data_IF_352431992853
#
_entry.id   IF_352431992853
#
_cell.length_a   1.000
_cell.length_b   1.000
_cell.length_c   1.000
_cell.angle_alpha   90.00
_cell.angle_beta   90.00
_cell.angle_gamma   90.00
#
_symmetry.space_group_name_H-M   'P 1'
#
loop_
_entity.id
_entity.type
_entity.pdbx_description
1 polymer ?
#
# COMPACT_ATOMS: atom_id res chain seq x y z
N UNK A 1 48.81 -42.35 10.68
CA UNK A 1 47.41 -41.77 11.11
C UNK A 1 46.05 -41.30 10.11
N UNK A 2 45.80 -41.97 9.13
CA UNK A 2 45.04 -43.47 9.62
C UNK A 2 43.76 -43.31 10.48
N UNK A 3 42.59 -43.33 9.75
CA UNK A 3 41.39 -43.52 10.68
C UNK A 3 40.58 -42.79 11.79
N UNK A 4 39.54 -42.26 11.76
CA UNK A 4 38.22 -42.64 11.56
C UNK A 4 37.68 -41.32 11.72
N UNK A 5 36.64 -40.73 10.44
CA UNK A 5 35.58 -41.64 10.46
C UNK A 5 34.41 -42.14 11.81
N UNK A 6 33.17 -41.33 12.25
CA UNK A 6 32.04 -41.60 12.33
C UNK A 6 30.71 -40.16 12.66
N UNK A 7 29.68 -39.82 12.24
CA UNK A 7 29.07 -40.75 12.17
C UNK A 7 27.70 -40.37 10.79
N UNK A 8 27.52 -41.23 10.07
CA UNK A 8 26.48 -41.53 9.03
C UNK A 8 25.15 -40.70 10.03
N UNK A 9 24.49 -40.26 9.02
CA UNK A 9 23.09 -41.06 8.38
C UNK A 9 22.20 -40.99 9.28
N UNK A 10 21.16 -40.11 8.58
CA UNK A 10 19.72 -40.36 8.60
C UNK A 10 19.64 -39.06 7.58
N UNK A 11 18.77 -38.92 6.75
CA UNK A 11 17.72 -39.64 6.07
C UNK A 11 16.57 -39.51 6.44
N UNK A 12 15.81 -38.74 6.02
CA UNK A 12 14.61 -38.81 5.75
C UNK A 12 13.85 -37.62 5.29
N UNK A 13 13.23 -37.76 3.83
CA UNK A 13 12.80 -36.80 2.91
C UNK A 13 11.15 -37.56 3.55
N UNK A 14 9.97 -36.99 3.60
CA UNK A 14 9.09 -37.33 3.17
C UNK A 14 8.65 -35.95 2.06
N UNK A 15 8.43 -36.66 1.10
CA UNK A 15 7.53 -36.06 -0.28
C UNK A 15 6.16 -34.47 0.62
N UNK A 16 5.60 -33.73 -0.66
CA UNK A 16 4.78 -33.58 -0.43
C UNK A 16 4.67 -32.05 0.72
N UNK A 17 4.65 -30.57 0.19
CA UNK A 17 3.90 -29.82 0.04
C UNK A 17 4.50 -29.01 -1.16
N UNK A 18 4.02 -29.37 -2.86
CA UNK A 18 4.30 -28.42 -3.64
C UNK A 18 2.83 -27.56 -3.77
N UNK A 19 3.80 -26.17 -3.72
CA UNK A 19 2.78 -24.81 -3.59
C UNK A 19 3.57 -23.86 -3.28
N UNK A 20 4.37 -23.76 -4.93
CA UNK A 20 5.07 -22.33 -4.67
C UNK A 20 4.75 -21.21 -5.00
N UNK A 21 4.06 -20.35 -3.62
CA UNK A 21 3.88 -19.09 -3.99
C UNK A 21 4.69 -18.20 -5.01
N UNK A 22 4.51 -18.05 -6.23
CA UNK A 22 5.35 -16.84 -6.84
C UNK A 22 5.64 -15.39 -6.69
N UNK A 23 6.57 -15.06 -6.22
CA UNK A 23 6.85 -14.24 -5.84
C UNK A 23 6.09 -12.43 -6.31
N UNK A 24 5.55 -12.04 -5.15
CA UNK A 24 4.53 -10.94 -5.62
C UNK A 24 5.46 -9.62 -6.37
N UNK A 25 5.71 -9.70 -7.47
CA UNK A 25 5.43 -8.21 -8.45
C UNK A 25 4.95 -7.41 -8.09
N UNK A 26 5.25 -6.16 -7.23
CA UNK A 26 4.69 -4.80 -6.87
C UNK A 26 4.17 -4.46 -8.10
N UNK A 27 3.19 -4.63 -8.80
CA UNK A 27 2.01 -3.87 -9.77
C UNK A 27 1.30 -4.58 -10.22
N UNK A 28 0.02 -5.61 -9.68
CA UNK A 28 -0.65 -6.38 -10.68
C UNK A 28 -1.67 -5.18 -11.34
N UNK A 29 -1.85 -3.75 -10.79
CA UNK A 29 -2.55 -2.88 -12.01
C UNK A 29 -1.62 -2.38 -13.25
N UNK A 30 -0.66 -2.80 -13.80
CA UNK A 30 0.44 -2.96 -14.75
C UNK A 30 0.52 -4.21 -15.39
N UNK A 31 0.34 -5.17 -15.01
CA UNK A 31 0.19 -6.46 -15.72
C UNK A 31 -1.02 -6.03 -16.84
N UNK A 32 -0.10 -7.72 -17.99
CA UNK A 32 -1.24 -7.60 -18.77
C UNK A 32 -2.74 -8.93 -18.48
N UNK A 33 -3.45 -8.50 -19.55
CA UNK A 33 -4.83 -9.63 -18.80
C UNK A 33 -4.02 -11.26 -18.94
N UNK A 34 -3.38 -11.25 -19.91
CA UNK A 34 -2.33 -12.86 -19.95
C UNK A 34 -2.25 -13.37 -19.09
N UNK A 35 -1.09 -12.27 -18.18
CA UNK A 35 -0.32 -12.63 -17.29
C UNK A 35 -1.16 -12.40 -15.84
N UNK A 36 -1.94 -11.81 -15.80
CA UNK A 36 -3.31 -12.15 -14.61
C UNK A 36 -3.88 -13.24 -14.48
N UNK A 37 -4.40 -14.14 -15.81
CA UNK A 37 -5.09 -15.38 -16.10
C UNK A 37 -4.37 -16.54 -16.08
N UNK A 38 -2.28 -15.97 -16.28
CA UNK A 38 -1.82 -17.37 -16.12
C UNK A 38 -1.77 -17.26 -14.08
N UNK A 39 -1.42 -16.30 -13.33
CA UNK A 39 -1.60 -16.27 -12.32
C UNK A 39 -2.49 -16.73 -11.53
N UNK A 40 -3.84 -15.99 -12.04
CA UNK A 40 -4.91 -17.03 -11.01
C UNK A 40 -5.39 -18.27 -11.96
N UNK A 41 -4.88 -18.84 -12.89
CA UNK A 41 -4.84 -20.30 -12.90
C UNK A 41 -3.84 -20.81 -11.96
N UNK A 42 -2.64 -20.83 -11.69
CA UNK A 42 -2.05 -21.20 -10.53
C UNK A 42 -2.56 -21.43 -9.19
N UNK A 43 -3.86 -20.54 -9.25
CA UNK A 43 -4.46 -20.14 -8.15
C UNK A 43 -5.60 -20.99 -7.85
N UNK A 44 -5.82 -22.47 -7.39
CA UNK A 44 -7.23 -23.45 -7.30
C UNK A 44 -8.05 -22.32 -6.71
N UNK A 45 -8.14 -21.43 -5.81
CA UNK A 45 -9.13 -20.42 -5.49
C UNK A 45 -9.89 -19.87 -6.21
N UNK A 46 -9.43 -19.06 -7.25
CA UNK A 46 -9.80 -18.60 -8.56
C UNK A 46 -10.50 -19.18 -9.28
N UNK A 47 -12.10 -19.82 -9.71
CA UNK A 47 -12.63 -20.02 -10.86
C UNK A 47 -12.98 -18.97 -11.30
N UNK A 48 -13.13 -19.54 -12.97
CA UNK A 48 -13.87 -18.56 -13.98
C UNK A 48 -13.17 -17.52 -14.24
N UNK A 49 -11.92 -17.71 -14.16
CA UNK A 49 -10.61 -16.53 -15.28
C UNK A 49 -10.54 -16.35 -16.13
N UNK A 50 -11.21 -17.25 -17.33
CA UNK A 50 -11.80 -16.88 -18.46
C UNK A 50 -12.76 -15.94 -18.71
N UNK A 51 -13.62 -15.32 -17.63
CA UNK A 51 -15.09 -14.81 -18.05
C UNK A 51 -14.75 -13.64 -16.86
N UNK A 52 -13.80 -13.33 -16.35
CA UNK A 52 -13.68 -11.98 -15.40
C UNK A 52 -13.11 -11.02 -16.23
N UNK A 53 -13.09 -9.82 -15.77
CA UNK A 53 -12.75 -8.49 -16.16
C UNK A 53 -11.11 -8.19 -15.99
N UNK A 54 -10.72 -7.26 -15.94
CA UNK A 54 -9.29 -7.75 -15.72
C UNK A 54 -9.34 -6.62 -14.33
N UNK A 55 -9.84 -5.61 -14.02
CA UNK A 55 -10.33 -5.28 -12.40
C UNK A 55 -10.52 -6.16 -11.49
N UNK A 56 -11.55 -7.00 -12.25
CA UNK A 56 -11.77 -8.36 -10.98
C UNK A 56 -10.84 -9.09 -10.73
N UNK A 57 -9.78 -9.84 -11.75
CA UNK A 57 -8.78 -10.33 -12.05
C UNK A 57 -7.85 -9.70 -10.56
N UNK A 58 -7.41 -8.73 -10.65
CA UNK A 58 -6.90 -7.41 -9.61
C UNK A 58 -7.10 -7.82 -9.01
N UNK A 59 -8.32 -7.70 -8.24
CA UNK A 59 -9.26 -7.65 -7.06
C UNK A 59 -9.09 -9.01 -6.49
N UNK A 60 -9.28 -10.41 -7.54
CA UNK A 60 -9.58 -11.87 -6.84
C UNK A 60 -7.78 -11.81 -6.66
N UNK A 61 -6.81 -11.76 -6.97
CA UNK A 61 -5.72 -11.50 -6.83
C UNK A 61 -5.39 -10.92 -5.63
N UNK A 62 -5.46 -9.86 -5.57
CA UNK A 62 -5.50 -9.17 -4.18
C UNK A 62 -5.52 -9.57 -2.67
N UNK A 63 -7.69 -10.69 -3.47
CA UNK A 63 -7.74 -10.98 -2.27
C UNK A 63 -7.29 -12.18 -1.81
N UNK A 64 -6.59 -13.10 -2.54
CA UNK A 64 -5.80 -14.40 -2.36
C UNK A 64 -4.68 -13.55 -1.55
N UNK A 65 -4.23 -12.86 -2.45
CA UNK A 65 -2.62 -12.21 -1.89
C UNK A 65 -2.57 -11.47 -0.41
N UNK A 66 -4.32 -11.09 0.52
CA UNK A 66 -4.15 -10.52 1.52
C UNK A 66 -3.83 -8.94 1.44
N UNK A 67 -3.59 -8.42 0.18
CA UNK A 67 -3.92 -6.74 0.15
C UNK A 67 -4.61 -6.24 -0.23
N UNK A 68 -4.95 -5.91 1.17
CA UNK A 68 -6.17 -4.99 1.47
C UNK A 68 -5.96 -3.67 0.65
N UNK A 69 -7.13 -3.85 -0.47
CA UNK A 69 -6.99 -1.94 -1.33
C UNK A 69 -7.48 -0.74 -0.73
N UNK A 70 -6.44 -0.49 0.10
CA UNK A 70 -6.35 0.86 1.01
C UNK A 70 -6.84 1.67 -0.53
N UNK A 71 -8.31 2.25 0.09
CA UNK A 71 -8.95 3.28 -0.65
C UNK A 71 -8.08 4.11 -0.95
N UNK A 72 -7.64 4.59 -2.36
CA UNK A 72 -7.07 5.41 -2.72
C UNK A 72 -7.63 6.67 -1.93
N UNK A 73 -6.19 7.43 -1.23
CA UNK A 73 -6.95 9.06 -0.52
C UNK A 73 -6.72 10.03 -1.48
N UNK A 74 -7.56 10.09 -1.80
CA UNK A 74 -7.93 10.86 -3.22
C UNK A 74 -8.30 12.47 -2.24
N UNK A 75 -7.05 13.08 -2.03
CA UNK A 75 -7.11 14.47 -0.75
C UNK A 75 -7.69 13.86 0.30
N UNK A 76 -7.17 14.14 1.58
CA UNK A 76 -7.43 13.85 2.83
C UNK A 76 -8.44 14.26 3.05
N UNK A 77 -9.48 13.78 3.72
CA UNK A 77 -11.24 14.20 4.30
C UNK A 77 -10.98 15.92 4.64
N UNK A 78 -12.14 15.96 4.27
CA UNK A 78 -12.61 17.76 5.26
C UNK A 78 -12.09 17.83 6.51
N UNK A 79 -11.93 16.40 7.03
CA UNK A 79 -11.80 16.65 8.92
C UNK A 79 -10.29 16.66 9.39
N UNK A 80 -9.65 15.73 8.12
CA UNK A 80 -8.18 15.66 8.24
C UNK A 80 -7.56 17.09 7.38
N UNK A 81 -8.06 17.55 6.95
CA UNK A 81 -7.21 19.06 5.86
C UNK A 81 -7.75 19.92 7.38
N UNK A 82 -8.82 19.74 8.09
CA UNK A 82 -9.34 20.69 9.24
C UNK A 82 -8.21 20.93 10.42
N UNK A 83 -8.10 19.62 11.01
CA UNK A 83 -6.72 19.13 11.78
C UNK A 83 -5.44 19.86 11.33
N UNK A 84 -4.82 19.10 9.71
CA UNK A 84 -3.98 19.93 9.66
C UNK A 84 -3.67 21.12 9.67
N UNK A 85 -5.12 22.26 9.48
CA UNK A 85 -5.13 23.53 9.48
C UNK A 85 -4.84 24.24 10.72
N UNK A 86 -5.29 23.15 12.42
CA UNK A 86 -5.14 23.74 13.35
C UNK A 86 -3.74 23.02 13.77
N UNK A 87 -3.49 22.33 13.75
CA UNK A 87 -1.85 22.10 14.23
C UNK A 87 -1.05 23.03 13.27
N UNK A 88 -0.89 23.51 12.28
CA UNK A 88 -0.13 24.57 11.54
C UNK A 88 0.02 25.65 12.08
N UNK A 89 -1.19 26.51 12.54
CA UNK A 89 -1.45 27.28 13.43
C UNK A 89 -0.69 27.42 14.62
N UNK A 90 -0.98 26.37 15.76
CA UNK A 90 -0.46 26.04 16.77
C UNK A 90 1.23 26.15 16.67
N UNK A 91 1.51 25.17 15.83
CA UNK A 91 2.80 25.53 14.95
C UNK A 91 3.58 27.38 14.85
N UNK A 92 2.92 27.51 14.25
CA UNK A 92 3.08 28.93 13.76
C UNK A 92 3.03 29.84 14.86
N UNK A 93 1.64 29.63 15.98
CA UNK A 93 1.89 30.50 17.33
C UNK A 93 2.89 30.38 18.01
N UNK A 94 3.63 28.64 18.25
CA UNK A 94 4.88 28.30 18.30
C UNK A 94 6.54 29.20 17.97
N UNK A 95 6.17 29.05 16.53
CA UNK A 95 7.51 29.48 15.71
C UNK A 95 7.28 31.30 16.07
N UNK A 96 6.36 31.86 16.56
CA UNK A 96 5.82 32.85 16.99
C UNK A 96 7.01 33.68 18.17
N UNK A 97 6.73 32.67 18.94
CA UNK A 97 7.08 32.77 20.50
C UNK A 97 8.23 32.82 20.39
N UNK A 98 8.95 31.68 19.58
CA UNK A 98 10.20 31.68 19.72
C UNK A 98 11.31 32.48 18.86
N UNK A 99 10.20 33.53 18.26
CA UNK A 99 10.84 34.09 17.09
C UNK A 99 11.41 33.89 16.15
N UNK A 100 11.20 32.52 15.83
CA UNK A 100 11.64 32.06 14.34
C UNK A 100 10.60 32.16 13.17
N UNK A 101 11.38 33.58 12.64
CA UNK A 101 10.59 33.87 11.73
C UNK A 101 10.59 33.07 10.67
N UNK A 102 11.69 32.36 10.28
CA UNK A 102 11.40 31.50 8.72
C UNK A 102 10.36 30.04 8.94
N UNK A 103 10.20 29.76 9.97
CA UNK A 103 9.28 28.45 10.67
C UNK A 103 7.84 29.10 10.51
N UNK A 104 7.98 30.40 11.02
CA UNK A 104 6.21 31.31 11.24
C UNK A 104 6.01 31.18 9.94
N UNK A 105 6.67 31.66 8.90
CA UNK A 105 6.31 32.07 7.45
C UNK A 105 6.11 30.72 7.07
N UNK A 106 6.76 29.81 7.01
CA UNK A 106 6.52 28.60 6.14
C UNK A 106 5.07 27.63 6.67
N UNK A 107 4.80 27.77 8.35
CA UNK A 107 3.48 27.17 9.23
C UNK A 107 2.42 27.94 8.39
N UNK A 108 2.77 28.94 8.32
CA UNK A 108 1.37 30.66 7.85
C UNK A 108 1.00 29.82 6.37
N UNK A 109 2.14 29.73 5.75
CA UNK A 109 1.80 29.61 4.02
C UNK A 109 1.13 27.97 4.03
N UNK A 110 1.94 26.77 4.66
CA UNK A 110 0.88 25.70 5.02
C UNK A 110 -0.58 25.98 5.19
N UNK A 111 -0.54 26.34 6.71
CA UNK A 111 -2.02 26.72 7.06
C UNK A 111 -3.02 27.32 6.21
N UNK A 112 -2.24 28.61 5.35
CA UNK A 112 -3.23 28.75 4.02
C UNK A 112 -3.71 27.95 2.56
N UNK A 113 -2.13 27.16 2.99
CA UNK A 113 -2.79 26.44 1.29
C UNK A 113 -3.51 24.96 1.61
N UNK A 114 -3.57 24.83 2.91
CA UNK A 114 -5.31 24.15 3.42
C UNK A 114 -6.17 24.52 3.65
N UNK A 115 -6.44 25.66 3.81
CA UNK A 115 -7.77 26.75 3.93
C UNK A 115 -8.10 26.57 2.43
N UNK A 116 -7.36 26.94 1.59
CA UNK A 116 -7.63 26.45 0.09
C UNK A 116 -7.70 25.11 -0.44
N UNK A 117 -7.51 24.64 0.19
CA UNK A 117 -8.02 23.05 -0.32
C UNK A 117 -8.91 22.54 0.16
N UNK A 118 -9.37 22.89 1.22
CA UNK A 118 -11.11 22.76 2.10
C UNK A 118 -11.83 23.61 1.07
N UNK A 119 -11.66 24.76 0.74
CA UNK A 119 -12.62 25.34 -0.10
C UNK A 119 -13.15 24.93 -1.23
N UNK A 120 -11.74 23.95 -2.19
CA UNK A 120 -11.77 23.79 -3.09
C UNK A 120 -12.44 22.43 -2.97
N UNK A 121 -12.29 21.57 -1.78
CA UNK A 121 -12.89 20.46 -1.91
C UNK A 121 -14.70 20.63 -1.45
N UNK A 122 -14.85 21.76 -0.99
CA UNK A 122 -16.20 21.99 -0.91
C UNK A 122 -17.02 22.54 -2.04
N UNK A 123 -16.19 23.79 -2.71
CA UNK A 123 -16.75 23.58 -4.01
C UNK A 123 -17.06 22.50 -5.27
N UNK A 124 -15.67 21.32 -5.14
CA UNK A 124 -16.01 20.03 -5.59
C UNK A 124 -17.10 19.25 -5.64
N UNK A 125 -17.32 19.44 -4.03
CA UNK A 125 -18.73 18.79 -3.34
C UNK A 125 -20.17 19.43 -3.52
N UNK A 126 -20.15 20.76 -4.00
CA UNK A 126 -21.57 21.53 -4.21
C UNK A 126 -21.77 21.61 -5.43
#
# INVERSE_FOLDING_TARGET
MAEEVKEERQAEAPEAQEGGLPPLPKKLEKMTIKELRELALQIPEITGVHGMNKEELISALKKVYGIEEAPRRVGGSMRELKAKIRKFKELAEKARAEKDWERYERYRRLASRFKKRTRKLARAAA
#
